data_IF_293903094118
#
_entry.id   IF_293903094118
#
_cell.length_a   1.000
_cell.length_b   1.000
_cell.length_c   1.000
_cell.angle_alpha   90.00
_cell.angle_beta   90.00
_cell.angle_gamma   90.00
#
_symmetry.space_group_name_H-M   'P 1'
#
loop_
_entity.id
_entity.type
_entity.pdbx_description
1 polymer ?
#
# COMPACT_ATOMS: atom_id res chain seq x y z
N UNK A 1 -3.17 28.96 63.71
CA UNK A 1 -4.34 27.49 63.80
C UNK A 1 -3.42 26.88 63.07
N UNK A 2 -2.34 26.16 63.06
CA UNK A 2 -1.60 24.83 62.26
C UNK A 2 -1.75 23.75 62.56
N UNK A 3 -2.30 23.00 61.08
CA UNK A 3 -2.40 21.39 60.88
C UNK A 3 -2.24 21.04 59.85
N UNK A 4 -0.69 20.27 60.68
CA UNK A 4 0.44 19.65 60.34
C UNK A 4 -0.46 18.36 59.64
N UNK A 5 0.12 17.72 58.30
CA UNK A 5 -0.31 16.40 57.78
C UNK A 5 0.75 15.78 57.80
N UNK A 6 0.82 14.50 58.41
CA UNK A 6 1.78 13.57 58.46
C UNK A 6 1.76 12.56 57.34
N UNK A 7 3.07 12.35 56.72
CA UNK A 7 3.02 11.40 55.68
C UNK A 7 3.46 9.79 56.82
N UNK A 8 2.84 9.05 55.60
CA UNK A 8 2.91 7.75 56.08
C UNK A 8 3.92 6.63 55.24
N UNK A 9 4.84 6.74 54.97
CA UNK A 9 5.68 5.59 54.39
C UNK A 9 5.51 4.02 54.67
N UNK A 10 5.27 3.44 53.83
CA UNK A 10 5.15 2.10 53.74
C UNK A 10 6.74 1.40 53.36
N UNK A 11 7.43 0.53 54.10
CA UNK A 11 8.35 -0.29 54.22
C UNK A 11 8.00 -1.69 53.59
N UNK A 12 8.42 -1.97 52.69
CA UNK A 12 8.44 -3.38 52.08
C UNK A 12 9.80 -3.97 52.61
N UNK A 13 9.37 -5.24 53.26
CA UNK A 13 10.08 -5.91 53.67
C UNK A 13 10.57 -7.28 52.36
N UNK A 14 11.69 -7.73 52.42
CA UNK A 14 12.22 -8.44 51.13
C UNK A 14 12.51 -10.13 52.15
N UNK A 15 11.91 -10.95 52.08
CA UNK A 15 11.71 -12.56 52.58
C UNK A 15 12.79 -13.20 51.86
N UNK A 16 14.01 -13.59 52.02
CA UNK A 16 14.41 -14.48 51.44
C UNK A 16 14.46 -15.86 51.54
N UNK A 17 13.81 -16.95 50.45
CA UNK A 17 13.54 -18.04 50.24
C UNK A 17 14.64 -19.06 49.87
N UNK A 18 14.81 -20.07 51.24
CA UNK A 18 16.20 -20.77 50.50
C UNK A 18 15.74 -22.04 49.46
N UNK A 19 16.46 -22.25 49.05
CA UNK A 19 16.88 -22.81 47.63
C UNK A 19 16.59 -24.35 47.92
N UNK A 20 15.42 -25.52 47.70
CA UNK A 20 15.32 -27.01 48.05
C UNK A 20 15.56 -27.42 46.28
N UNK A 21 16.70 -28.38 46.32
CA UNK A 21 17.08 -29.20 45.25
C UNK A 21 16.09 -30.19 44.89
N UNK A 22 15.19 -30.18 44.19
CA UNK A 22 14.75 -31.69 44.06
C UNK A 22 15.18 -32.29 42.32
N UNK A 23 15.39 -33.44 42.87
CA UNK A 23 15.73 -34.47 41.59
C UNK A 23 14.98 -34.74 40.79
N UNK A 24 14.64 -34.12 39.94
CA UNK A 24 13.33 -34.26 39.05
C UNK A 24 14.41 -35.16 37.51
N UNK A 25 13.55 -36.34 37.69
CA UNK A 25 13.70 -37.08 36.41
C UNK A 25 13.30 -36.76 34.72
N UNK A 26 14.41 -36.09 34.23
CA UNK A 26 13.77 -35.85 32.68
C UNK A 26 12.77 -36.79 31.77
N UNK A 27 11.70 -36.20 31.48
CA UNK A 27 10.76 -36.88 30.80
C UNK A 27 11.55 -36.90 29.09
N UNK A 28 11.30 -37.54 28.82
CA UNK A 28 11.72 -38.16 26.93
C UNK A 28 11.66 -36.94 26.22
N UNK A 29 12.49 -36.37 25.57
CA UNK A 29 12.00 -35.37 24.57
C UNK A 29 11.35 -36.09 23.20
N UNK A 30 10.59 -35.89 23.26
CA UNK A 30 9.02 -36.63 21.93
C UNK A 30 9.56 -35.28 20.84
N UNK A 31 10.26 -35.77 20.24
CA UNK A 31 10.66 -34.58 18.72
C UNK A 31 9.12 -34.25 18.43
N UNK A 32 8.80 -33.27 18.46
CA UNK A 32 7.83 -32.66 17.68
C UNK A 32 8.20 -32.96 15.94
N UNK A 33 7.04 -33.13 15.18
CA UNK A 33 7.64 -32.75 13.52
C UNK A 33 8.42 -31.37 13.49
N UNK A 34 8.98 -31.41 12.83
CA UNK A 34 9.46 -29.81 12.38
C UNK A 34 8.86 -29.59 11.14
N UNK A 35 7.71 -28.60 11.46
CA UNK A 35 6.44 -28.29 10.75
C UNK A 35 7.76 -27.70 9.54
N UNK A 36 7.86 -28.23 8.33
CA UNK A 36 8.79 -27.13 7.65
C UNK A 36 8.02 -25.39 7.48
N UNK A 37 9.04 -24.58 8.04
CA UNK A 37 8.47 -23.37 7.50
C UNK A 37 7.91 -23.12 6.05
N UNK A 38 6.71 -23.22 5.72
CA UNK A 38 6.65 -22.50 4.05
C UNK A 38 7.67 -21.64 3.85
N UNK A 39 8.59 -21.70 3.07
CA UNK A 39 9.01 -20.41 2.00
C UNK A 39 8.12 -19.60 1.62
N UNK A 40 7.45 -18.54 2.54
CA UNK A 40 6.63 -17.53 2.35
C UNK A 40 7.50 -16.68 0.73
N UNK A 41 7.66 -17.65 -0.74
CA UNK A 41 7.96 -16.71 -1.08
C UNK A 41 7.12 -15.67 -1.98
N UNK A 42 7.50 -14.49 -2.02
CA UNK A 42 6.32 -13.30 -2.48
C UNK A 42 5.46 -14.30 -3.64
N UNK A 43 3.86 -13.63 -2.92
CA UNK A 43 3.09 -14.65 -4.15
C UNK A 43 2.93 -13.29 -5.08
N UNK A 44 3.16 -14.36 -5.99
CA UNK A 44 2.71 -13.72 -7.86
C UNK A 44 1.86 -14.55 -8.14
N UNK A 45 0.84 -13.84 -8.40
CA UNK A 45 -0.46 -14.62 -9.36
C UNK A 45 -0.39 -14.22 -10.38
N UNK A 46 -0.39 -15.25 -11.17
CA UNK A 46 -1.27 -15.07 -12.99
C UNK A 46 -2.55 -15.28 -13.06
N UNK A 47 -2.92 -13.78 -14.04
CA UNK A 47 -4.42 -13.31 -14.19
C UNK A 47 -4.19 -13.96 -15.85
N UNK A 48 -4.38 -14.97 -16.16
CA UNK A 48 -4.82 -15.69 -17.77
C UNK A 48 -5.68 -14.55 -18.62
N UNK A 49 -5.73 -14.00 -19.49
CA UNK A 49 -6.91 -13.19 -19.97
C UNK A 49 -7.85 -14.34 -20.18
N UNK A 50 -9.05 -13.71 -20.13
CA UNK A 50 -10.25 -14.85 -19.88
C UNK A 50 -11.08 -14.63 -21.45
N UNK A 51 -10.40 -13.72 -22.21
CA UNK A 51 -11.45 -13.42 -23.72
C UNK A 51 -10.48 -13.85 -25.23
N UNK A 52 -9.52 -13.93 -24.18
CA UNK A 52 -8.57 -14.18 -25.38
C UNK A 52 -7.21 -15.49 -25.29
N UNK A 53 -6.71 -15.97 -26.13
CA UNK A 53 -5.35 -16.46 -26.11
C UNK A 53 -4.17 -15.50 -25.64
N UNK A 54 -3.23 -15.95 -24.34
CA UNK A 54 -2.17 -15.12 -23.92
C UNK A 54 -1.34 -15.32 -25.52
N UNK A 55 -0.99 -13.95 -25.77
CA UNK A 55 -0.05 -13.52 -26.66
C UNK A 55 2.01 -13.36 -26.42
N UNK A 56 1.58 -13.75 -25.28
CA UNK A 56 3.31 -13.65 -25.00
C UNK A 56 3.53 -12.33 -24.60
N UNK A 57 2.54 -11.04 -23.86
CA UNK A 57 2.55 -10.41 -23.42
C UNK A 57 2.19 -10.48 -22.04
N UNK A 58 2.98 -9.49 -20.84
CA UNK A 58 2.73 -9.18 -19.45
C UNK A 58 2.19 -7.87 -18.98
N UNK A 59 1.72 -7.52 -18.47
CA UNK A 59 1.78 -6.62 -17.15
C UNK A 59 1.91 -7.11 -16.00
N UNK A 60 2.71 -6.92 -15.56
CA UNK A 60 2.86 -6.82 -13.81
C UNK A 60 2.54 -5.64 -13.04
N UNK A 61 2.06 -5.84 -12.43
CA UNK A 61 1.52 -5.38 -11.05
C UNK A 61 1.79 -5.14 -9.77
N UNK A 62 2.78 -4.03 -9.06
CA UNK A 62 2.89 -4.17 -7.89
C UNK A 62 1.97 -2.94 -7.31
N UNK A 63 1.61 -3.00 -5.82
CA UNK A 63 0.85 -2.48 -4.74
C UNK A 63 1.41 -0.73 -4.32
N UNK A 64 1.17 -0.27 -3.65
CA UNK A 64 1.88 0.65 -2.72
C UNK A 64 2.04 0.09 -1.45
N UNK A 65 3.06 -0.07 -1.20
CA UNK A 65 3.72 0.06 0.52
C UNK A 65 3.08 1.16 1.30
N UNK A 66 2.73 2.40 0.59
CA UNK A 66 3.23 3.76 1.17
C UNK A 66 1.37 4.15 1.52
N UNK A 67 1.35 4.62 2.47
CA UNK A 67 -0.14 5.34 3.12
C UNK A 67 0.23 6.80 3.55
N UNK A 68 -0.22 7.58 3.04
CA UNK A 68 0.43 9.23 3.32
C UNK A 68 -1.20 9.70 3.81
N UNK A 69 -1.34 10.59 4.47
CA UNK A 69 -2.14 11.32 5.52
C UNK A 69 -1.70 12.67 5.26
N UNK A 70 -2.57 14.34 5.37
CA UNK A 70 -1.47 15.06 5.45
C UNK A 70 -3.03 16.29 5.70
N UNK A 71 -3.40 16.68 6.81
CA UNK A 71 -4.20 17.83 7.08
C UNK A 71 -4.15 19.07 7.11
N UNK A 72 -3.84 20.06 6.31
CA UNK A 72 -3.44 21.46 6.64
C UNK A 72 -4.49 23.02 6.60
N UNK A 73 -3.78 23.03 7.72
CA UNK A 73 -5.01 24.69 8.48
C UNK A 73 -5.25 25.79 7.26
N UNK A 74 -5.81 26.85 7.69
CA UNK A 74 -5.92 28.03 6.59
C UNK A 74 -4.65 29.02 6.41
N UNK A 75 -3.78 28.68 6.86
CA UNK A 75 -2.44 29.08 6.42
C UNK A 75 -1.40 28.30 5.49
N UNK A 76 -1.57 26.88 5.63
CA UNK A 76 -1.25 26.10 4.60
C UNK A 76 -0.43 25.15 5.54
N UNK A 77 0.30 24.07 5.03
CA UNK A 77 0.81 22.88 5.57
C UNK A 77 1.97 22.46 6.03
N UNK A 78 2.39 23.34 7.01
CA UNK A 78 3.42 23.94 7.50
C UNK A 78 3.60 22.88 8.92
N UNK A 79 5.15 22.84 9.47
CA UNK A 79 5.49 21.77 10.72
C UNK A 79 4.42 22.03 11.90
N UNK A 80 4.12 23.10 12.29
CA UNK A 80 2.80 23.54 13.25
C UNK A 80 1.78 22.79 13.30
N UNK A 81 1.11 23.19 11.61
CA UNK A 81 0.01 22.48 10.93
C UNK A 81 0.34 20.71 11.23
N UNK A 82 1.32 20.35 10.93
CA UNK A 82 1.92 18.80 11.32
C UNK A 82 1.73 18.25 12.59
N UNK A 83 2.22 18.91 13.67
CA UNK A 83 2.53 18.59 14.83
C UNK A 83 0.74 18.97 15.16
N UNK A 84 0.11 19.70 15.15
CA UNK A 84 -1.57 19.85 15.36
C UNK A 84 -2.18 18.27 14.96
N UNK A 85 -2.25 18.17 13.62
CA UNK A 85 -2.94 17.10 13.30
C UNK A 85 -2.18 16.01 13.12
N UNK A 86 -0.79 15.68 13.38
CA UNK A 86 -0.16 14.37 13.66
C UNK A 86 -0.77 13.00 14.23
N UNK A 87 -1.54 13.58 14.81
CA UNK A 87 -2.30 12.17 15.57
C UNK A 87 -3.33 12.18 14.43
N UNK A 88 -4.06 12.83 13.92
CA UNK A 88 -5.57 12.38 13.09
C UNK A 88 -5.26 12.18 12.10
N UNK A 89 -3.90 12.41 11.26
CA UNK A 89 -2.72 11.99 9.94
C UNK A 89 -2.82 10.43 10.28
N UNK A 90 -1.68 10.07 11.18
CA UNK A 90 -1.48 9.09 11.62
C UNK A 90 -2.52 7.82 11.81
N UNK A 91 -4.07 8.11 12.52
CA UNK A 91 -5.08 7.55 12.42
C UNK A 91 -5.72 7.36 10.97
N UNK A 92 -5.32 8.62 10.14
CA UNK A 92 -5.84 8.02 8.96
C UNK A 92 -5.32 7.40 8.26
N UNK A 93 -3.90 7.23 7.76
CA UNK A 93 -2.98 6.48 7.61
C UNK A 93 -3.95 5.08 8.43
N UNK A 94 -3.78 4.53 8.75
CA UNK A 94 -4.21 3.44 9.80
C UNK A 94 -5.59 2.75 8.99
N UNK A 95 -6.22 3.58 9.17
CA UNK A 95 -7.97 3.45 8.31
C UNK A 95 -7.64 2.96 6.75
N UNK A 96 -7.14 4.05 6.18
CA UNK A 96 -6.30 4.00 4.56
C UNK A 96 -5.73 2.62 4.37
N UNK A 97 -4.79 2.35 5.12
CA UNK A 97 -4.11 0.99 5.11
C UNK A 97 -5.10 -0.02 5.78
N UNK A 98 -5.98 -0.21 6.57
CA UNK A 98 -7.06 -0.95 6.74
C UNK A 98 -8.12 -1.49 5.72
N UNK A 99 -8.12 -0.53 4.39
CA UNK A 99 -9.01 -0.72 3.50
C UNK A 99 -8.49 -0.42 2.13
N UNK A 100 -6.83 -0.23 2.56
CA UNK A 100 -6.20 -0.34 0.54
C UNK A 100 -4.71 -0.70 1.21
N UNK A 101 -4.61 -2.03 1.98
CA UNK A 101 -3.98 -2.52 2.27
C UNK A 101 -3.14 -3.59 0.56
N UNK A 102 -2.25 -4.38 0.66
CA UNK A 102 -1.73 -4.40 -0.53
C UNK A 102 -2.83 -5.50 -1.49
N UNK A 103 -3.59 -6.54 -0.52
CA UNK A 103 -4.24 -7.27 -1.41
C UNK A 103 -5.75 -6.36 -1.51
N UNK A 104 -6.28 -5.69 -0.92
CA UNK A 104 -7.26 -4.74 -1.84
C UNK A 104 -7.11 -3.65 -2.85
N UNK A 105 -5.73 -3.49 -2.70
CA UNK A 105 -5.61 -2.48 -3.92
C UNK A 105 -5.14 -3.49 -5.07
N UNK A 106 -4.89 -4.81 -5.21
CA UNK A 106 -5.00 -5.57 -6.39
C UNK A 106 -6.01 -6.01 -6.93
N UNK A 107 -6.79 -6.59 -5.70
CA UNK A 107 -8.42 -6.73 -6.34
C UNK A 107 -9.21 -6.03 -6.85
N UNK A 108 -9.21 -4.20 -6.44
CA UNK A 108 -9.36 -3.15 -6.71
C UNK A 108 -9.62 -3.02 -8.16
N UNK A 109 -7.60 -2.79 -8.33
CA UNK A 109 -7.24 -3.27 -10.09
C UNK A 109 -7.90 -4.18 -10.86
N UNK A 110 -7.93 -5.40 -10.55
CA UNK A 110 -8.48 -6.68 -11.29
C UNK A 110 -9.71 -6.51 -11.44
N UNK A 111 -11.02 -5.62 -10.94
CA UNK A 111 -11.96 -5.76 -11.09
C UNK A 111 -12.34 -4.86 -12.11
N UNK A 112 -10.96 -3.68 -12.98
CA UNK A 112 -11.38 -3.07 -13.69
C UNK A 112 -11.00 -3.94 -15.28
N UNK A 113 -10.97 -3.19 -16.36
CA UNK A 113 -10.62 -3.95 -17.48
C UNK A 113 -9.25 -2.69 -17.83
N UNK A 114 -8.32 -3.17 -17.35
CA UNK A 114 -7.07 -3.13 -17.29
C UNK A 114 -5.84 -3.09 -18.78
N UNK A 115 -6.91 -4.31 -19.48
CA UNK A 115 -6.19 -4.56 -20.85
C UNK A 115 -6.94 -2.83 -21.53
N UNK A 116 -8.42 -2.77 -21.89
CA UNK A 116 -8.85 -1.63 -22.84
C UNK A 116 -8.22 -0.42 -21.76
N UNK A 117 -8.14 0.18 -20.44
CA UNK A 117 -7.79 1.16 -20.13
C UNK A 117 -6.61 1.51 -20.42
N UNK A 118 -5.06 0.42 -20.10
CA UNK A 118 -3.97 0.37 -20.69
C UNK A 118 -3.66 0.66 -22.02
N UNK A 119 -4.48 0.28 -22.53
CA UNK A 119 -4.20 0.07 -24.42
C UNK A 119 -3.04 -1.16 -25.12
N UNK A 120 -3.61 -2.01 -23.86
CA UNK A 120 -2.66 -3.40 -23.94
C UNK A 120 -3.38 -4.32 -24.89
N UNK A 121 -2.80 -5.23 -25.66
CA UNK A 121 -3.69 -6.63 -26.05
C UNK A 121 -4.72 -7.32 -25.16
N UNK A 122 -6.07 -7.97 -25.86
CA UNK A 122 -6.48 -8.32 -25.19
C UNK A 122 -5.81 -9.58 -24.82
N UNK A 123 -4.78 -10.22 -24.96
CA UNK A 123 -4.13 -11.78 -24.92
C UNK A 123 -3.01 -11.23 -23.84
N UNK A 124 -2.95 -9.83 -23.53
CA UNK A 124 -2.05 -9.78 -22.24
C UNK A 124 -2.56 -10.43 -21.22
N UNK A 125 -1.37 -11.30 -20.44
CA UNK A 125 -1.08 -11.69 -18.93
C UNK A 125 -1.32 -10.74 -17.88
N UNK A 126 -1.85 -11.12 -16.97
CA UNK A 126 -1.74 -9.68 -15.75
C UNK A 126 -1.15 -10.55 -14.85
N UNK A 127 -0.09 -10.14 -14.10
CA UNK A 127 0.72 -10.51 -13.45
C UNK A 127 1.02 -9.81 -12.12
N UNK A 128 0.24 -10.30 -10.86
CA UNK A 128 0.47 -9.02 -9.94
C UNK A 128 1.49 -9.91 -9.30
N UNK A 129 1.78 -8.87 -7.78
CA UNK A 129 3.12 -8.68 -7.15
C UNK A 129 2.79 -8.44 -5.89
N UNK A 130 2.19 -9.54 -4.37
CA UNK A 130 1.94 -9.26 -3.17
C UNK A 130 2.73 -7.88 -2.75
N UNK A 131 4.56 -8.42 -3.04
CA UNK A 131 4.94 -7.49 -2.34
C UNK A 131 5.44 -6.25 -2.95
N UNK A 132 4.70 -4.82 -2.24
CA UNK A 132 4.99 -3.69 -3.01
C UNK A 132 6.27 -3.04 -3.10
N UNK A 133 6.38 -1.99 -3.72
CA UNK A 133 7.98 -1.70 -4.20
C UNK A 133 8.30 -0.68 -3.33
N UNK A 134 9.75 -0.77 -2.54
CA UNK A 134 10.14 -0.01 -1.88
C UNK A 134 10.28 1.61 -2.70
N UNK A 135 9.53 2.88 -2.53
CA UNK A 135 9.12 4.09 -3.25
C UNK A 135 10.80 4.18 -3.64
N UNK A 136 11.70 4.55 -2.93
CA UNK A 136 12.99 4.95 -3.71
C UNK A 136 13.54 4.07 -4.63
N UNK A 137 12.81 3.05 -4.78
CA UNK A 137 13.32 2.01 -6.27
C UNK A 137 12.60 2.71 -7.36
N UNK A 138 11.24 3.52 -7.42
CA UNK A 138 11.12 3.44 -8.41
C UNK A 138 11.14 4.38 -9.51
N UNK A 139 11.93 5.31 -9.41
CA UNK A 139 13.08 6.36 -10.41
C UNK A 139 14.03 5.45 -10.79
N UNK A 140 14.88 4.71 -10.09
CA UNK A 140 16.60 4.26 -9.75
C UNK A 140 16.47 2.73 -10.73
N UNK A 141 15.51 2.35 -10.65
CA UNK A 141 15.52 0.83 -11.75
C UNK A 141 15.29 1.26 -13.11
N UNK A 142 16.20 1.17 -14.15
CA UNK A 142 15.47 1.66 -15.29
C UNK A 142 15.50 0.15 -16.17
N UNK A 143 15.10 -0.72 -15.53
CA UNK A 143 15.11 -2.17 -16.39
C UNK A 143 14.29 -2.87 -15.44
N UNK A 144 13.79 -3.70 -16.34
CA UNK A 144 12.38 -4.51 -16.07
C UNK A 144 12.98 -4.83 -14.39
N UNK A 145 11.56 -5.11 -13.57
CA UNK A 145 11.54 -5.38 -12.62
C UNK A 145 11.27 -7.05 -12.04
N UNK A 146 10.75 -7.47 -13.05
CA UNK A 146 10.76 -9.13 -12.72
C UNK A 146 11.56 -9.62 -13.68
N UNK A 147 11.96 -10.72 -13.70
CA UNK A 147 12.87 -11.80 -14.58
C UNK A 147 12.54 -12.39 -15.70
N UNK A 148 11.33 -11.84 -15.88
CA UNK A 148 10.12 -12.01 -16.73
C UNK A 148 10.78 -11.70 -18.57
N UNK A 149 10.70 -13.23 -19.57
CA UNK A 149 11.64 -13.13 -20.16
C UNK A 149 10.56 -13.16 -21.69
N UNK A 150 8.90 -12.39 -21.33
CA UNK A 150 7.94 -12.30 -21.80
C UNK A 150 8.24 -11.10 -23.40
N UNK A 151 7.86 -11.36 -24.46
CA UNK A 151 8.04 -11.07 -25.90
C UNK A 151 7.59 -9.01 -25.95
N UNK A 152 6.71 -8.54 -25.06
CA UNK A 152 6.41 -7.44 -24.43
C UNK A 152 6.62 -7.18 -22.61
N UNK A 153 6.81 -6.47 -22.41
CA UNK A 153 6.80 -6.17 -20.94
C UNK A 153 5.68 -4.83 -20.71
N UNK A 154 5.34 -5.12 -19.81
CA UNK A 154 4.77 -3.71 -19.11
C UNK A 154 4.54 -3.53 -17.20
N UNK A 155 4.97 -2.20 -17.38
CA UNK A 155 4.46 -2.55 -15.51
C UNK A 155 3.47 -1.64 -14.87
N UNK A 156 2.68 -1.97 -14.23
CA UNK A 156 1.87 -0.71 -13.48
C UNK A 156 2.48 -0.93 -12.02
N UNK A 157 2.43 0.17 -11.23
CA UNK A 157 3.35 0.58 -10.06
C UNK A 157 2.49 1.44 -9.46
N UNK A 158 1.61 1.22 -8.91
CA UNK A 158 0.98 1.84 -7.50
C UNK A 158 1.96 2.55 -6.30
N UNK A 159 2.33 4.34 -6.48
CA UNK A 159 3.78 4.12 -5.96
C UNK A 159 3.50 5.01 -4.40
N UNK A 160 1.90 5.41 -4.18
CA UNK A 160 1.41 6.02 -3.26
C UNK A 160 0.43 6.82 -2.99
N UNK A 161 -0.52 5.86 -1.85
CA UNK A 161 -1.91 6.49 -1.69
C UNK A 161 -2.10 7.72 -0.66
N UNK A 162 -2.17 8.95 -1.14
CA UNK A 162 -2.06 10.05 -0.52
C UNK A 162 -3.63 10.79 0.30
N UNK A 163 -3.93 10.34 1.52
CA UNK A 163 -5.55 11.47 1.74
C UNK A 163 -4.62 12.87 1.87
N UNK A 164 -5.48 13.77 1.48
CA UNK A 164 -5.31 14.76 1.48
C UNK A 164 -6.95 15.80 2.29
N UNK A 165 -6.41 16.88 3.38
CA UNK A 165 -7.31 17.63 3.82
C UNK A 165 -7.32 18.89 3.62
N UNK A 166 -7.72 19.34 2.72
CA UNK A 166 -7.06 20.83 2.28
C UNK A 166 -8.35 21.57 2.92
N UNK A 167 -8.19 23.26 3.66
CA UNK A 167 -9.37 23.94 4.24
C UNK A 167 -10.12 24.61 3.17
N UNK A 168 -10.17 24.84 2.10
CA UNK A 168 -10.59 25.76 1.30
C UNK A 168 -10.70 24.27 0.05
N UNK A 169 -10.23 22.94 -0.33
CA UNK A 169 -10.85 21.80 -1.41
C UNK A 169 -11.03 20.71 -0.51
N UNK A 170 -11.29 20.80 0.18
CA UNK A 170 -11.75 19.53 1.22
C UNK A 170 -11.24 18.27 1.28
N UNK A 171 -11.56 17.37 0.88
CA UNK A 171 -11.32 15.96 1.38
C UNK A 171 -11.18 15.28 0.03
N UNK A 172 -9.70 14.63 -0.06
CA UNK A 172 -9.55 13.99 -1.63
C UNK A 172 -8.01 12.65 -1.08
N UNK A 173 -8.90 11.67 -1.83
CA UNK A 173 -7.48 10.51 -2.04
C UNK A 173 -6.84 10.86 -3.33
N UNK A 174 -5.64 10.68 -3.49
CA UNK A 174 -4.45 11.25 -4.79
C UNK A 174 -3.88 9.35 -4.52
N UNK A 175 -4.02 8.97 -5.86
CA UNK A 175 -3.05 7.93 -5.63
C UNK A 175 -1.77 8.31 -7.22
N UNK A 176 -0.50 7.96 -6.51
CA UNK A 176 0.32 7.82 -8.02
C UNK A 176 0.40 6.77 -8.32
N UNK A 177 0.16 6.57 -9.29
CA UNK A 177 0.75 5.78 -10.74
C UNK A 177 1.67 5.38 -11.32
N UNK A 178 2.55 4.67 -11.96
CA UNK A 178 3.04 4.60 -13.34
C UNK A 178 2.87 3.90 -13.80
N UNK A 179 3.15 3.83 -15.26
CA UNK A 179 3.10 2.38 -16.29
C UNK A 179 4.46 2.97 -17.02
N UNK A 180 4.87 1.65 -17.10
CA UNK A 180 6.08 1.87 -17.85
C UNK A 180 6.06 0.52 -19.00
N UNK A 181 6.63 0.85 -20.06
CA UNK A 181 6.77 -0.48 -21.17
C UNK A 181 7.79 -0.58 -21.83
N UNK A 182 8.53 -1.99 -22.11
CA UNK A 182 9.49 -2.38 -22.71
C UNK A 182 8.78 -3.04 -23.46
N UNK A 183 9.73 -3.57 -24.66
CA UNK A 183 9.76 -3.91 -25.95
C UNK A 183 10.17 -5.61 -25.22
N UNK A 184 11.13 -6.08 -26.21
CA UNK A 184 11.38 -7.66 -25.78
C UNK A 184 12.80 -7.53 -25.09
N UNK A 185 13.73 -6.34 -24.87
CA UNK A 185 14.76 -6.00 -23.76
C UNK A 185 14.62 -5.43 -22.12
N UNK A 186 15.26 -5.09 -21.89
CA UNK A 186 15.53 -4.33 -20.44
C UNK A 186 15.46 -3.11 -20.54
N UNK A 187 15.09 -2.06 -21.32
CA UNK A 187 15.07 -0.89 -21.97
C UNK A 187 13.33 -0.40 -21.39
N UNK A 188 13.58 0.82 -21.23
CA UNK A 188 12.01 1.43 -20.89
C UNK A 188 11.57 2.02 -22.29
N UNK A 189 10.90 1.58 -23.16
CA UNK A 189 10.46 2.63 -24.51
C UNK A 189 9.81 3.66 -24.06
N UNK A 190 9.12 3.54 -23.25
CA UNK A 190 7.77 4.46 -22.52
C UNK A 190 7.56 4.42 -20.92
N UNK A 191 7.30 5.71 -20.54
CA UNK A 191 7.06 5.66 -18.63
C UNK A 191 6.26 6.94 -18.58
N UNK A 192 5.09 6.81 -17.83
CA UNK A 192 4.31 7.95 -17.43
C UNK A 192 4.21 7.92 -15.88
N UNK A 193 4.16 8.72 -15.74
CA UNK A 193 4.00 8.79 -13.87
C UNK A 193 3.26 9.69 -13.73
N UNK A 194 1.67 10.04 -13.47
CA UNK A 194 0.80 10.80 -13.03
C UNK A 194 0.03 10.21 -11.31
N UNK A 195 -0.65 11.69 -11.11
CA UNK A 195 -1.53 11.33 -10.11
C UNK A 195 -3.20 11.17 -10.61
N UNK A 196 -3.94 10.68 -10.24
CA UNK A 196 -5.35 10.32 -9.90
C UNK A 196 -5.78 10.99 -9.06
N UNK A 197 -6.79 11.64 -8.82
CA UNK A 197 -7.04 12.64 -7.88
C UNK A 197 -8.77 13.24 -7.31
N UNK A 198 -9.24 12.72 -6.42
CA UNK A 198 -10.98 12.34 -6.80
C UNK A 198 -11.40 12.56 -5.18
N UNK A 199 -12.04 13.65 -4.64
CA UNK A 199 -12.98 13.96 -3.67
C UNK A 199 -13.71 12.83 -3.04
N UNK A 200 -13.91 12.64 -1.41
CA UNK A 200 -14.54 12.06 -0.85
C UNK A 200 -14.83 12.52 0.02
N UNK A 201 -16.42 12.12 0.43
CA UNK A 201 -17.75 12.17 0.98
C UNK A 201 -17.72 11.67 2.25
N UNK A 202 -17.24 10.36 2.77
CA UNK A 202 -17.52 9.97 3.97
C UNK A 202 -16.27 9.54 4.78
N UNK A 203 -15.13 9.27 3.92
CA UNK A 203 -13.71 9.17 5.15
C UNK A 203 -13.14 10.90 5.09
N UNK A 204 -12.52 11.10 6.39
CA UNK A 204 -12.55 9.82 7.21
C UNK A 204 -14.01 9.68 8.35
N UNK A 205 -14.18 8.65 8.89
CA UNK A 205 -15.69 8.53 9.45
C UNK A 205 -15.17 8.93 10.64
N UNK A 206 -16.40 9.93 11.57
CA UNK A 206 -17.11 10.37 12.56
C UNK A 206 -17.20 8.79 13.29
N UNK A 207 -17.84 9.69 14.93
CA UNK A 207 -18.16 8.94 15.84
C UNK A 207 -19.80 8.92 15.43
N UNK A 208 -20.21 7.94 15.27
CA UNK A 208 -21.56 7.60 15.06
C UNK A 208 -21.73 7.57 13.25
N UNK A 209 -21.21 7.64 12.84
CA UNK A 209 -21.42 7.29 10.59
C UNK A 209 -20.80 6.04 10.74
N UNK A 210 -21.46 5.67 9.47
CA UNK A 210 -20.71 4.18 9.04
C UNK A 210 -19.53 4.15 8.40
N UNK A 211 -19.07 3.88 9.50
CA UNK A 211 -17.45 3.43 8.70
C UNK A 211 -16.90 2.42 8.05
N UNK A 212 -17.96 1.50 7.69
CA UNK A 212 -17.92 0.49 6.81
C UNK A 212 -17.68 1.04 5.52
N UNK A 213 -18.97 2.01 5.20
CA UNK A 213 -19.38 2.90 4.08
C UNK A 213 -18.01 4.08 3.67
N UNK A 214 -17.42 4.44 4.82
CA UNK A 214 -16.29 5.31 4.66
C UNK A 214 -14.99 4.42 4.34
N UNK A 215 -15.23 3.29 4.39
CA UNK A 215 -13.90 2.74 4.00
C UNK A 215 -13.84 1.90 2.53
N UNK A 216 -15.26 2.05 2.41
CA UNK A 216 -15.69 1.61 0.90
C UNK A 216 -15.97 2.44 -0.08
N UNK A 217 -15.76 4.08 0.25
CA UNK A 217 -15.85 5.05 -1.07
C UNK A 217 -13.96 5.10 -1.53
N UNK A 218 -12.76 4.47 -0.17
CA UNK A 218 -11.42 4.54 -0.33
C UNK A 218 -11.18 3.98 -1.51
N UNK A 219 -11.75 2.52 -1.37
CA UNK A 219 -11.93 1.26 -2.56
C UNK A 219 -12.41 1.98 -4.08
N UNK A 220 -13.14 2.66 -3.67
CA UNK A 220 -14.32 2.94 -5.00
C UNK A 220 -13.38 4.27 -5.54
N UNK A 221 -12.82 5.52 -4.43
CA UNK A 221 -12.06 6.38 -5.28
C UNK A 221 -11.15 5.83 -5.43
N UNK A 222 -9.98 5.09 -4.86
CA UNK A 222 -9.15 4.19 -5.55
C UNK A 222 -8.88 3.75 -7.08
N UNK A 223 -10.40 3.25 -7.34
CA UNK A 223 -10.51 2.87 -9.03
C UNK A 223 -10.72 3.83 -9.80
N UNK A 224 -11.71 4.92 -9.48
CA UNK A 224 -11.37 6.12 -10.36
C UNK A 224 -10.69 7.10 -10.23
N UNK A 225 -9.20 7.44 -9.09
CA UNK A 225 -7.83 7.51 -9.27
C UNK A 225 -7.58 6.66 -10.36
N UNK A 226 -7.33 5.43 -10.63
CA UNK A 226 -6.98 4.60 -11.90
C UNK A 226 -7.40 5.04 -13.23
N UNK A 227 -8.71 4.97 -12.99
CA UNK A 227 -9.65 5.31 -14.03
C UNK A 227 -9.14 6.78 -14.96
N UNK A 228 -9.02 7.60 -13.88
CA UNK A 228 -8.15 9.32 -14.37
C UNK A 228 -6.85 9.20 -14.77
N UNK A 229 -6.04 8.49 -14.05
CA UNK A 229 -5.03 8.16 -14.45
C UNK A 229 -4.70 7.75 -15.25
N UNK A 230 -5.64 6.53 -15.91
CA UNK A 230 -5.25 5.98 -17.54
C UNK A 230 -6.15 7.24 -18.58
N UNK A 231 -6.98 7.47 -18.03
CA UNK A 231 -7.57 8.49 -19.08
C UNK A 231 -6.84 9.65 -19.71
N UNK A 232 -5.92 9.79 -18.44
CA UNK A 232 -4.26 11.22 -18.90
C UNK A 232 -3.35 10.07 -19.58
N UNK A 233 -2.79 9.42 -19.21
CA UNK A 233 -2.02 8.47 -19.88
C UNK A 233 -2.30 8.30 -21.39
N UNK A 234 -3.42 8.02 -21.71
CA UNK A 234 -4.42 7.63 -23.34
C UNK A 234 -3.52 8.50 -23.77
N UNK A 235 -3.69 10.09 -23.42
CA UNK A 235 -3.55 11.37 -23.87
C UNK A 235 -2.05 11.43 -23.99
N UNK A 236 -1.34 11.22 -23.15
CA UNK A 236 -0.25 11.21 -23.37
C UNK A 236 0.85 11.01 -24.55
N UNK A 237 1.76 11.79 -25.26
CA UNK A 237 2.71 11.50 -26.13
C UNK A 237 3.42 10.33 -25.54
N UNK A 238 3.81 9.36 -26.93
CA UNK A 238 4.67 7.95 -26.25
C UNK A 238 5.59 8.77 -26.68
N UNK A 239 6.91 9.44 -25.74
CA UNK A 239 7.78 9.76 -26.32
C UNK A 239 8.65 8.70 -26.09
N UNK A 240 9.75 8.53 -26.79
CA UNK A 240 10.76 7.29 -26.45
C UNK A 240 11.94 8.18 -24.99
N UNK A 241 11.97 7.41 -23.92
CA UNK A 241 12.98 7.43 -22.97
C UNK A 241 13.87 7.86 -23.45
N UNK A 242 14.45 9.11 -23.12
CA UNK A 242 16.22 9.44 -23.37
C UNK A 242 16.86 8.51 -23.06
N UNK A 243 17.93 7.95 -23.77
CA UNK A 243 18.48 6.80 -23.15
C UNK A 243 19.77 7.37 -22.10
#
# INVERSE_FOLDING_TARGET
MLKTFLATSVALLATVGTVQAQDTTAPASQAAPAEAAKSLSPEVVVHAPSAAAPDGCELHIWPAERMASMTTGLLGGGLLDAAIHGNRDATNRTLMASALDSPSQLDALETLDLRGMLKLTPGTTIVTHATPLVRKTMNSVKTRRSDSQAKCYSELVVADVFYQKAAIYGRSLRTLFMVREFGDDQKIDFEYKAWGGNGLKLFPPKEGDDAVAALDELVAVFKKNFEEYAGNEAKATRTPVKS
#
